data_IF_517531120981
#
_entry.id   IF_517531120981
#
_cell.length_a   1.000
_cell.length_b   1.000
_cell.length_c   1.000
_cell.angle_alpha   90.00
_cell.angle_beta   90.00
_cell.angle_gamma   90.00
#
_symmetry.space_group_name_H-M   'P 1'
#
loop_
_entity.id
_entity.type
_entity.pdbx_description
1 polymer ?
#
# COMPACT_ATOMS: atom_id res chain seq x y z
N UNK A 1 -8.33 8.23 4.42
CA UNK A 1 -6.88 7.44 5.14
C UNK A 1 -6.14 6.95 4.40
N UNK A 2 -4.41 6.63 4.41
CA UNK A 2 -3.79 5.91 3.27
C UNK A 2 -3.85 4.14 3.99
N UNK A 3 -3.84 3.54 2.75
CA UNK A 3 -4.28 1.86 2.80
C UNK A 3 -3.42 1.53 3.64
N UNK A 4 -1.90 1.43 3.65
CA UNK A 4 -0.90 0.98 4.74
C UNK A 4 -1.29 1.32 6.10
N UNK A 5 -1.22 2.68 5.98
CA UNK A 5 -1.44 3.49 7.33
C UNK A 5 -2.92 2.71 8.03
N UNK A 6 -4.27 2.84 7.19
CA UNK A 6 -5.11 2.65 7.79
C UNK A 6 -5.20 0.91 8.43
N UNK A 7 -4.09 -0.07 7.23
CA UNK A 7 -4.10 -1.36 7.62
C UNK A 7 -3.52 -1.68 9.01
N UNK A 8 -2.70 -0.77 9.36
CA UNK A 8 -1.80 -0.97 10.38
C UNK A 8 -2.15 -0.13 11.65
N UNK A 9 -3.46 0.41 11.39
CA UNK A 9 -4.27 1.29 12.73
C UNK A 9 -3.40 2.40 12.68
N UNK A 10 -2.71 3.10 11.94
CA UNK A 10 -2.16 4.47 12.50
C UNK A 10 -2.67 5.82 11.77
N UNK A 11 -2.34 6.58 12.45
CA UNK A 11 -3.17 7.86 12.08
C UNK A 11 -2.14 8.55 11.27
N UNK A 12 -2.61 8.77 9.76
CA UNK A 12 -1.97 9.45 8.72
C UNK A 12 -2.25 10.44 8.83
N UNK A 13 -2.70 11.26 9.35
CA UNK A 13 -2.55 12.67 9.32
C UNK A 13 -1.81 13.52 10.66
N UNK A 14 -1.39 12.41 11.34
CA UNK A 14 -0.70 13.27 12.45
C UNK A 14 0.55 12.70 11.80
N UNK A 15 1.53 11.72 11.42
CA UNK A 15 2.67 11.38 10.85
C UNK A 15 2.81 12.47 9.42
N UNK A 16 2.17 12.60 8.35
CA UNK A 16 2.61 13.35 7.45
C UNK A 16 2.37 15.27 7.83
N UNK A 17 1.35 15.46 9.01
CA UNK A 17 1.31 16.68 9.55
C UNK A 17 0.07 17.28 8.55
N UNK A 18 -0.69 18.19 9.28
CA UNK A 18 -1.85 19.25 8.69
C UNK A 18 -1.85 19.69 7.00
N UNK A 19 -0.12 19.48 6.86
CA UNK A 19 -0.20 20.31 5.81
C UNK A 19 -0.24 19.20 4.22
N UNK A 20 0.97 17.61 4.90
CA UNK A 20 0.57 16.86 3.69
C UNK A 20 0.10 15.54 3.41
N UNK A 21 -1.30 16.07 4.41
CA UNK A 21 -2.25 14.57 4.02
C UNK A 21 -3.09 14.47 3.01
N UNK A 22 -1.79 14.71 1.98
CA UNK A 22 -2.73 14.14 0.65
C UNK A 22 -2.71 12.89 0.39
N UNK A 23 -3.47 12.28 -0.47
CA UNK A 23 -3.41 10.97 -0.60
C UNK A 23 -2.79 11.08 -2.21
N UNK A 24 -1.94 10.22 -2.70
CA UNK A 24 -1.55 9.63 -3.56
C UNK A 24 -1.50 8.66 -4.41
N UNK A 25 -2.06 8.27 -5.38
CA UNK A 25 -2.34 7.02 -6.38
C UNK A 25 -1.10 6.41 -6.48
N UNK A 26 -1.15 5.02 -5.60
CA UNK A 26 0.44 4.35 -6.34
C UNK A 26 -0.04 3.12 -6.97
N UNK A 27 0.43 2.24 -7.48
CA UNK A 27 1.06 1.49 -8.02
C UNK A 27 1.50 -0.06 -7.48
N UNK A 28 1.19 -1.18 -7.34
CA UNK A 28 1.86 -2.42 -6.78
C UNK A 28 2.19 -3.00 -7.85
N UNK A 29 2.93 -3.99 -8.00
CA UNK A 29 3.23 -4.83 -9.28
C UNK A 29 3.76 -6.21 -8.99
N UNK A 30 4.56 -6.33 -8.67
CA UNK A 30 5.64 -7.44 -8.37
C UNK A 30 5.00 -8.58 -7.27
N UNK A 31 4.28 -8.02 -6.24
CA UNK A 31 4.15 -8.95 -5.31
C UNK A 31 2.66 -9.30 -5.65
N UNK A 32 2.30 -9.68 -7.15
CA UNK A 32 0.89 -10.16 -7.36
C UNK A 32 0.83 -10.93 -8.37
N UNK A 33 2.01 -11.35 -9.22
CA UNK A 33 2.22 -12.18 -10.48
C UNK A 33 1.84 -11.35 -11.32
N UNK A 34 2.34 -10.12 -11.73
CA UNK A 34 2.56 -9.17 -13.13
C UNK A 34 1.36 -8.44 -12.94
N UNK A 35 0.42 -8.76 -12.10
CA UNK A 35 -0.78 -7.65 -11.70
C UNK A 35 -0.57 -6.62 -11.18
N UNK A 36 -0.98 -5.28 -11.87
CA UNK A 36 -1.12 -3.84 -10.98
C UNK A 36 -1.79 -3.65 -9.91
N UNK A 37 -2.39 -3.68 -8.65
CA UNK A 37 -2.47 -3.34 -7.84
C UNK A 37 -2.58 -1.49 -7.80
N UNK A 38 -3.81 -0.92 -7.89
CA UNK A 38 -3.96 0.46 -7.65
C UNK A 38 -4.24 0.77 -5.88
N UNK A 39 -3.34 1.64 -5.11
CA UNK A 39 -3.24 2.08 -4.30
C UNK A 39 -3.10 3.38 -3.47
N UNK A 40 -4.17 3.82 -2.57
CA UNK A 40 -4.21 5.41 -2.03
C UNK A 40 -3.29 5.14 -1.02
N UNK A 41 -1.46 5.88 -1.17
CA UNK A 41 -0.81 6.01 -0.11
C UNK A 41 -0.38 8.06 0.32
N UNK A 42 -0.61 7.75 1.81
CA UNK A 42 0.13 8.62 1.95
C UNK A 42 1.63 9.79 1.54
N UNK A 43 1.83 10.37 1.52
CA UNK A 43 2.94 11.60 0.68
C UNK A 43 4.23 10.25 1.51
N UNK A 44 4.71 10.05 3.28
CA UNK A 44 5.42 9.35 3.37
C UNK A 44 5.11 7.93 3.22
N UNK A 45 4.07 7.35 2.88
CA UNK A 45 3.93 6.10 2.35
C UNK A 45 4.45 5.74 0.78
N UNK A 46 3.81 6.89 -0.23
CA UNK A 46 4.71 6.90 -1.47
C UNK A 46 6.06 6.65 -1.43
N UNK A 47 6.59 7.49 -1.06
CA UNK A 47 7.99 7.65 -0.54
C UNK A 47 8.86 6.61 -0.22
N UNK A 48 8.29 5.82 0.87
CA UNK A 48 8.79 4.86 1.31
C UNK A 48 8.78 3.80 0.75
N UNK A 49 7.65 3.34 -0.42
CA UNK A 49 7.33 2.46 -1.33
C UNK A 49 8.49 2.74 -2.77
N UNK A 50 8.17 4.10 -2.93
CA UNK A 50 9.23 4.61 -4.26
C UNK A 50 10.77 3.99 -3.86
N UNK A 51 11.48 4.54 -2.35
CA UNK A 51 12.74 4.36 -2.13
C UNK A 51 13.00 2.26 -1.43
N UNK A 52 11.95 2.02 -1.00
CA UNK A 52 12.44 0.78 -0.55
C UNK A 52 12.31 -0.26 -1.02
N UNK A 53 11.33 0.26 -1.88
CA UNK A 53 10.97 -1.02 -3.48
C UNK A 53 9.70 -1.62 -2.97
N UNK A 54 9.11 -2.24 -3.63
CA UNK A 54 7.48 -2.67 -3.59
C UNK A 54 8.06 -3.92 -2.18
N UNK A 55 8.61 -4.73 -2.25
CA UNK A 55 8.77 -5.99 -1.80
C UNK A 55 9.62 -5.24 -0.61
N UNK A 56 9.83 -4.40 -0.10
CA UNK A 56 10.76 -3.89 1.34
C UNK A 56 9.45 -3.19 1.76
N UNK A 57 8.68 -2.03 1.36
CA UNK A 57 7.43 -1.75 1.43
C UNK A 57 6.57 -2.84 2.00
N UNK A 58 5.97 -4.01 1.58
CA UNK A 58 5.00 -4.48 1.64
C UNK A 58 5.43 -6.12 3.12
N UNK A 59 6.83 -6.05 3.08
CA UNK A 59 7.20 -6.73 4.26
C UNK A 59 7.04 -5.83 5.43
N UNK A 60 7.66 -4.62 4.93
CA UNK A 60 7.78 -3.40 6.51
C UNK A 60 6.27 -3.33 7.25
N UNK A 61 4.85 -3.59 6.07
CA UNK A 61 3.59 -3.50 5.74
C UNK A 61 2.92 -4.91 5.81
N UNK A 62 3.01 -5.45 7.29
CA UNK A 62 2.36 -7.16 7.00
C UNK A 62 1.02 -7.15 6.90
N UNK A 63 0.18 -6.27 7.56
CA UNK A 63 -0.94 -6.15 7.96
C UNK A 63 -1.45 -5.78 6.35
N UNK A 64 -0.79 -4.57 5.50
CA UNK A 64 -1.69 -4.35 4.63
C UNK A 64 -1.22 -5.11 3.23
N UNK A 65 -0.20 -6.11 3.55
CA UNK A 65 0.19 -7.19 2.37
C UNK A 65 -0.68 -8.54 2.71
N UNK A 66 -0.99 -8.58 3.91
CA UNK A 66 -2.32 -9.33 3.97
C UNK A 66 -3.39 -9.23 3.60
N UNK A 67 -4.18 -7.90 3.76
CA UNK A 67 -5.79 -7.51 2.96
C UNK A 67 -5.26 -7.41 1.45
N UNK A 68 -4.02 -7.14 0.98
CA UNK A 68 -3.89 -6.96 -0.75
C UNK A 68 -3.92 -8.68 -1.22
N UNK A 69 -3.54 -9.29 -0.35
CA UNK A 69 -3.58 -10.52 -0.82
C UNK A 69 -5.07 -11.49 -0.99
N UNK A 70 -5.58 -11.19 0.48
CA UNK A 70 -6.96 -11.36 0.73
C UNK A 70 -8.05 -11.22 -0.17
N UNK A 71 -7.69 -9.52 -0.98
CA UNK A 71 -8.73 -8.76 -2.01
C UNK A 71 -8.29 -9.58 -3.53
N UNK A 72 -7.27 -9.68 -3.68
CA UNK A 72 -6.56 -10.18 -4.93
C UNK A 72 -6.21 -12.20 -4.95
N UNK A 73 -6.52 -12.94 -3.63
CA UNK A 73 -6.33 -14.14 -3.95
C UNK A 73 -7.82 -15.05 -4.50
N UNK A 74 -8.70 -13.85 -4.52
CA UNK A 74 -9.94 -14.35 -5.41
C UNK A 74 -10.10 -14.83 -6.79
N UNK A 75 -8.46 -14.64 -7.56
CA UNK A 75 -8.65 -14.11 -9.02
C UNK A 75 -7.62 -14.90 -9.63
N UNK A 76 -7.46 -16.28 -8.55
CA UNK A 76 -6.88 -17.34 -9.39
C UNK A 76 -7.52 -18.66 -10.25
N UNK A 77 -9.18 -17.88 -10.31
CA UNK A 77 -10.22 -18.41 -10.87
C UNK A 77 -10.73 -17.50 -11.92
N UNK A 78 -10.47 -17.55 -13.28
CA UNK A 78 -10.94 -17.01 -14.47
C UNK A 78 -10.27 -17.38 -15.48
N UNK A 79 -10.55 -18.30 -16.19
CA UNK A 79 -9.87 -18.94 -16.92
C UNK A 79 -8.61 -18.87 -18.25
#
# INVERSE_FOLDING_TARGET
MCDACSAAGRNWSLANGPQRSKLVKAKIFSAFNGREIKVKLCYLCSIKLFIGGEKSFLRENPSFNFELSNQHAGSEFDF
#
